data_IF_336176573347
#
_entry.id   IF_336176573347
#
_cell.length_a   1.000
_cell.length_b   1.000
_cell.length_c   1.000
_cell.angle_alpha   90.00
_cell.angle_beta   90.00
_cell.angle_gamma   90.00
#
_symmetry.space_group_name_H-M   'P 1'
#
loop_
_entity.id
_entity.type
_entity.pdbx_description
1 polymer ?
#
# COMPACT_ATOMS: atom_id res chain seq x y z
N UNK A 1 13.45 -10.59 -0.62
CA UNK A 1 12.58 -10.31 -1.38
C UNK A 1 12.95 -8.68 -2.51
N UNK A 2 13.15 -7.54 -1.75
CA UNK A 2 13.44 -6.33 -2.67
C UNK A 2 15.13 -6.85 -3.56
N UNK A 3 15.51 -7.71 -3.07
CA UNK A 3 17.40 -7.77 -3.62
C UNK A 3 17.02 -8.68 -4.78
N UNK A 4 15.62 -9.45 -4.73
CA UNK A 4 15.46 -10.45 -5.78
C UNK A 4 14.42 -9.77 -7.21
N UNK A 5 13.60 -8.95 -6.40
CA UNK A 5 12.50 -8.87 -7.17
C UNK A 5 12.87 -7.18 -7.73
N UNK A 6 13.48 -6.22 -7.19
CA UNK A 6 13.41 -5.13 -7.72
C UNK A 6 14.96 -4.78 -8.11
N UNK A 7 14.65 -4.27 -9.46
CA UNK A 7 15.46 -3.74 -10.16
C UNK A 7 15.93 -2.27 -10.24
N UNK A 8 16.96 -2.04 -11.05
CA UNK A 8 17.26 0.37 -11.77
C UNK A 8 16.60 0.30 -11.91
N UNK A 9 15.47 0.96 -11.80
CA UNK A 9 14.09 1.77 -12.61
C UNK A 9 12.72 1.44 -12.31
N UNK A 10 12.57 0.34 -11.32
CA UNK A 10 11.16 -0.28 -11.19
C UNK A 10 11.05 0.75 -9.90
N UNK A 11 9.18 0.33 -10.25
CA UNK A 11 8.79 1.54 -9.31
C UNK A 11 8.09 0.73 -7.91
N UNK A 12 7.95 0.43 -6.70
CA UNK A 12 7.40 0.34 -5.89
C UNK A 12 6.31 1.01 -5.03
N UNK A 13 5.10 0.90 -5.77
CA UNK A 13 4.05 1.29 -4.70
C UNK A 13 3.63 0.83 -3.49
N UNK A 14 3.14 1.53 -2.68
CA UNK A 14 2.55 1.42 -1.16
C UNK A 14 1.71 2.16 -0.91
N UNK A 15 0.77 1.89 0.42
CA UNK A 15 0.19 3.13 0.82
C UNK A 15 0.89 4.16 1.48
N UNK A 16 1.64 4.04 2.43
CA UNK A 16 3.20 4.73 2.66
C UNK A 16 4.33 3.74 3.10
N UNK A 17 5.78 3.70 2.65
CA UNK A 17 6.66 3.33 3.24
C UNK A 17 6.94 3.37 4.60
N UNK A 18 7.04 1.94 5.37
CA UNK A 18 8.29 2.44 6.47
C UNK A 18 9.78 2.58 5.95
N UNK A 19 10.51 3.06 6.93
CA UNK A 19 12.00 3.69 6.59
C UNK A 19 12.53 2.49 6.30
N UNK A 20 12.71 1.13 6.59
CA UNK A 20 13.20 0.54 5.80
C UNK A 20 13.43 -0.08 4.75
N UNK A 21 11.93 -0.49 4.44
CA UNK A 21 11.23 -0.73 3.16
C UNK A 21 11.34 0.00 2.22
N UNK A 22 11.72 1.23 3.09
CA UNK A 22 11.92 2.41 1.89
C UNK A 22 13.31 2.05 1.46
N UNK A 23 14.15 2.14 2.16
CA UNK A 23 15.73 2.33 2.59
C UNK A 23 15.85 0.93 1.26
N UNK A 24 15.21 0.09 1.33
CA UNK A 24 15.47 -1.40 0.55
C UNK A 24 15.48 -1.17 -0.97
N UNK A 25 13.91 -0.26 -0.59
CA UNK A 25 14.02 -0.49 -2.54
C UNK A 25 14.80 0.81 -3.09
N UNK A 26 14.98 1.89 -2.47
CA UNK A 26 16.12 2.87 -3.09
C UNK A 26 17.56 1.97 -3.32
N UNK A 27 18.03 1.39 -2.13
CA UNK A 27 18.87 0.16 -2.22
C UNK A 27 19.48 -0.32 -3.46
N UNK A 28 18.05 -0.74 -4.18
CA UNK A 28 18.00 -2.00 -5.36
C UNK A 28 17.67 -0.71 -6.71
N UNK A 29 17.88 0.77 -6.61
CA UNK A 29 17.71 1.14 -7.42
C UNK A 29 16.46 1.54 -7.85
N UNK A 30 15.24 1.21 -7.29
CA UNK A 30 13.96 1.16 -7.25
C UNK A 30 13.63 2.77 -6.79
N UNK A 31 12.37 2.78 -6.95
CA UNK A 31 11.74 4.24 -6.57
C UNK A 31 10.04 3.83 -5.65
N UNK A 32 10.38 4.10 -4.73
CA UNK A 32 9.27 4.06 -3.87
C UNK A 32 8.23 4.87 -4.07
N UNK A 33 6.79 4.71 -4.12
CA UNK A 33 5.91 5.55 -3.89
C UNK A 33 4.88 5.05 -3.27
N UNK A 34 4.78 6.59 -2.89
CA UNK A 34 3.57 6.31 -1.58
C UNK A 34 2.21 6.60 -2.44
N UNK A 35 1.07 6.08 -2.17
CA UNK A 35 -0.27 6.12 -2.91
C UNK A 35 -1.53 5.79 -1.81
N UNK A 36 -1.18 6.65 -0.82
CA UNK A 36 -2.44 6.79 0.59
C UNK A 36 -3.10 7.67 -0.28
N UNK A 37 -4.51 7.25 0.37
CA UNK A 37 -5.47 8.15 0.37
C UNK A 37 -5.45 10.07 0.65
N UNK A 38 -6.01 10.72 0.33
CA UNK A 38 -5.60 12.11 0.71
C UNK A 38 -6.12 12.38 2.11
N UNK A 39 -6.93 11.75 2.77
CA UNK A 39 -7.13 12.05 4.54
C UNK A 39 -5.94 11.38 5.36
N UNK A 40 -5.11 10.51 4.74
CA UNK A 40 -3.87 10.04 5.66
C UNK A 40 -2.79 11.35 5.74
N UNK A 41 -2.96 12.31 5.04
CA UNK A 41 -2.07 13.99 5.25
C UNK A 41 -3.41 14.56 5.82
N UNK A 42 -4.03 14.45 6.08
CA UNK A 42 -4.96 15.65 7.39
C UNK A 42 -5.18 14.77 8.33
N UNK A 43 -4.30 15.48 9.63
CA UNK A 43 -4.27 15.14 10.50
C UNK A 43 -5.89 15.48 11.53
N UNK A 44 -6.83 16.31 10.73
CA UNK A 44 -8.37 16.73 11.22
C UNK A 44 -9.17 16.07 11.04
N UNK A 45 -8.74 14.95 9.64
CA UNK A 45 -9.84 13.95 8.56
C UNK A 45 -10.24 13.30 9.88
N UNK A 46 -11.71 12.62 10.03
CA UNK A 46 -12.24 11.88 10.77
C UNK A 46 -12.55 10.35 9.90
N UNK A 47 -11.94 10.36 8.84
CA UNK A 47 -12.02 9.34 7.81
C UNK A 47 -11.80 8.23 8.68
N UNK A 48 -12.06 6.79 8.51
CA UNK A 48 -11.94 5.99 9.49
C UNK A 48 -10.60 4.78 9.18
N UNK A 49 -10.58 5.06 8.26
CA UNK A 49 -9.35 3.91 7.44
C UNK A 49 -8.22 4.95 6.89
N UNK A 50 -7.68 5.63 7.20
CA UNK A 50 -6.58 6.65 7.05
C UNK A 50 -5.16 5.62 6.59
N UNK A 51 -5.47 4.77 6.23
CA UNK A 51 -4.11 3.50 6.38
C UNK A 51 -4.47 3.60 4.79
N UNK A 52 -5.68 3.54 4.00
CA UNK A 52 -5.86 3.02 2.52
C UNK A 52 -5.27 3.44 1.78
N UNK A 53 -4.80 2.52 0.47
CA UNK A 53 -4.52 2.98 -1.04
C UNK A 53 -5.62 3.95 -1.56
N UNK A 54 -5.20 4.89 -2.16
CA UNK A 54 -5.81 5.55 -3.28
C UNK A 54 -5.68 4.41 -4.65
N UNK A 55 -7.08 3.76 -4.83
CA UNK A 55 -7.29 2.90 -5.76
C UNK A 55 -6.79 3.39 -7.06
N UNK A 56 -7.73 4.53 -7.35
CA UNK A 56 -7.43 5.36 -8.68
C UNK A 56 -6.25 5.42 -9.22
N UNK A 57 -5.51 6.25 -8.12
CA UNK A 57 -3.80 6.52 -8.26
C UNK A 57 -3.32 5.60 -8.01
N UNK A 58 -3.33 4.58 -7.77
CA UNK A 58 -2.73 3.36 -7.94
C UNK A 58 -3.05 2.59 -9.47
N UNK A 59 -4.22 2.60 -10.09
CA UNK A 59 -4.29 1.90 -11.36
C UNK A 59 -3.93 2.81 -12.47
N UNK A 60 -3.97 4.10 -11.85
CA UNK A 60 -3.23 5.45 -13.10
C UNK A 60 -1.82 5.09 -12.88
N UNK A 61 -1.47 4.94 -12.07
CA UNK A 61 0.25 4.74 -11.81
C UNK A 61 0.55 3.52 -12.57
N UNK A 62 -0.51 1.91 -12.02
CA UNK A 62 0.06 0.57 -13.17
C UNK A 62 -0.16 0.96 -14.36
N UNK A 63 -0.88 1.37 -14.98
CA UNK A 63 -1.10 1.85 -16.22
C UNK A 63 0.12 2.79 -16.90
N UNK A 64 0.23 3.26 -16.12
CA UNK A 64 1.56 4.51 -16.97
C UNK A 64 3.19 3.45 -16.42
N UNK A 65 3.16 3.11 -15.63
CA UNK A 65 4.63 2.48 -15.07
C UNK A 65 4.74 0.93 -16.01
N UNK A 66 3.60 0.37 -16.67
CA UNK A 66 3.41 -0.60 -16.88
C UNK A 66 4.22 -1.73 -16.06
N UNK A 67 3.67 -3.19 -16.07
CA UNK A 67 4.06 -4.34 -15.34
C UNK A 67 5.02 -4.68 -15.36
N UNK A 68 6.06 -4.42 -16.55
CA UNK A 68 7.48 -4.43 -16.01
C UNK A 68 8.67 -3.92 -15.45
N UNK A 69 8.09 -2.57 -15.16
CA UNK A 69 8.19 -1.87 -14.07
C UNK A 69 8.27 -1.66 -13.06
N UNK A 70 6.97 -2.31 -12.25
CA UNK A 70 6.15 -2.46 -11.39
C UNK A 70 6.61 -3.72 -10.67
N UNK A 71 7.93 -4.60 -10.01
CA UNK A 71 7.99 -5.50 -9.77
C UNK A 71 6.40 -6.89 -9.18
N UNK A 72 6.14 -5.58 -7.47
CA UNK A 72 4.94 -5.40 -6.67
C UNK A 72 4.01 -4.48 -6.80
N UNK A 73 2.90 -4.61 -6.12
CA UNK A 73 2.37 -3.85 -4.77
C UNK A 73 2.13 -3.82 -3.72
N UNK A 74 2.42 -3.27 -2.48
CA UNK A 74 2.70 -3.20 -1.41
C UNK A 74 1.49 -2.27 -0.58
N UNK A 75 0.74 -3.31 0.25
CA UNK A 75 0.18 -2.82 1.30
C UNK A 75 0.49 -2.80 2.45
N UNK A 76 0.83 -1.62 3.41
CA UNK A 76 1.21 -1.93 4.93
C UNK A 76 -0.13 -1.99 5.98
N UNK A 77 -0.36 -2.85 6.68
CA UNK A 77 -1.50 -2.34 7.76
C UNK A 77 -0.85 -3.03 8.91
N UNK A 78 -1.23 -2.42 10.02
CA UNK A 78 -1.87 -1.07 10.24
C UNK A 78 -0.71 0.12 9.91
N UNK A 79 -1.10 0.93 8.88
CA UNK A 79 -0.17 1.92 8.15
C UNK A 79 0.84 2.66 9.33
N UNK A 80 1.85 2.07 9.48
CA UNK A 80 2.97 2.94 10.51
C UNK A 80 3.28 4.16 10.48
N UNK A 81 3.72 4.42 9.08
CA UNK A 81 4.17 6.13 8.87
C UNK A 81 3.40 6.73 8.78
N UNK A 82 1.70 6.27 8.67
CA UNK A 82 0.53 7.16 8.64
C UNK A 82 0.00 7.37 9.98
N UNK A 83 0.58 6.74 10.83
CA UNK A 83 0.21 7.22 12.16
C UNK A 83 -0.22 5.89 13.10
N UNK A 84 -0.40 4.87 12.56
CA UNK A 84 -0.75 3.83 12.91
C UNK A 84 -2.48 3.40 12.47
N UNK A 85 -2.79 4.05 10.92
CA UNK A 85 -3.81 3.81 10.42
C UNK A 85 -4.46 2.75 10.29
N UNK A 86 -5.36 2.45 10.41
CA UNK A 86 -6.23 1.00 9.26
C UNK A 86 -6.45 1.04 8.31
N UNK A 87 -6.58 0.04 7.04
CA UNK A 87 -6.72 -0.51 6.41
C UNK A 87 -7.88 -1.30 6.08
N UNK A 88 -9.04 -0.44 5.07
CA UNK A 88 -10.00 -1.53 5.37
C UNK A 88 -10.39 -2.85 4.24
N UNK A 89 -10.98 -3.50 5.10
CA UNK A 89 -11.29 -4.49 3.78
C UNK A 89 -11.62 -4.40 2.73
N UNK A 90 -12.73 -4.04 2.39
CA UNK A 90 -12.97 -3.25 1.06
C UNK A 90 -12.05 -2.70 0.26
N UNK A 91 -11.05 -2.09 0.70
CA UNK A 91 -10.36 -1.17 0.14
C UNK A 91 -8.96 -2.41 -0.06
N UNK A 92 -9.04 -3.10 0.58
CA UNK A 92 -7.64 -3.87 0.65
C UNK A 92 -8.28 -5.07 -0.54
N UNK A 93 -9.49 -5.46 -0.81
CA UNK A 93 -10.18 -6.71 -1.81
C UNK A 93 -9.75 -5.39 -2.80
N UNK A 94 -10.13 -4.28 -3.16
CA UNK A 94 -10.17 -3.46 -4.21
C UNK A 94 -8.79 -3.34 -5.21
N UNK A 95 -7.57 -3.25 -3.89
CA UNK A 95 -5.87 -3.10 -4.19
C UNK A 95 -6.13 -4.52 -4.89
N UNK A 96 -6.37 -5.72 -4.21
CA UNK A 96 -6.09 -6.82 -5.05
C UNK A 96 -6.65 -7.36 -6.39
N UNK A 97 -7.52 -6.56 -6.30
CA UNK A 97 -8.54 -6.52 -7.43
C UNK A 97 -7.86 -5.99 -8.81
N UNK A 98 -7.72 -4.61 -8.61
CA UNK A 98 -6.39 -3.77 -9.81
C UNK A 98 -5.44 -4.16 -10.04
N UNK A 99 -4.30 -4.73 -8.72
CA UNK A 99 -3.06 -4.86 -8.64
C UNK A 99 -3.05 -6.34 -9.74
N UNK A 100 -3.76 -7.63 -9.57
CA UNK A 100 -4.10 -8.37 -10.39
C UNK A 100 -4.51 -8.61 -11.65
N UNK A 101 -5.87 -7.67 -12.19
CA UNK A 101 -6.15 -7.05 -13.55
C UNK A 101 -4.53 -6.74 -14.77
N UNK A 102 -3.53 -5.87 -13.27
CA UNK A 102 -2.59 -5.09 -13.67
C UNK A 102 -1.37 -6.58 -14.12
N UNK A 103 -2.01 -8.21 -13.55
CA UNK A 103 -0.36 -9.20 -13.37
C UNK A 103 0.48 -8.77 -12.15
N UNK A 104 0.28 -7.51 -11.38
CA UNK A 104 1.00 -7.05 -10.02
C UNK A 104 0.88 -8.03 -9.31
N UNK A 105 1.77 -8.50 -8.35
CA UNK A 105 1.55 -9.31 -7.43
C UNK A 105 1.47 -8.58 -5.86
N UNK A 106 0.28 -8.93 -5.00
CA UNK A 106 0.31 -7.93 -3.97
C UNK A 106 1.08 -8.79 -2.82
N UNK A 107 2.10 -7.92 -1.88
CA UNK A 107 2.23 -7.97 -1.05
C UNK A 107 1.77 -7.31 0.04
N UNK A 108 1.61 -7.72 1.19
CA UNK A 108 1.46 -7.28 2.09
C UNK A 108 2.47 -6.81 3.70
N UNK A 109 2.38 -6.19 4.20
CA UNK A 109 3.55 -5.80 5.32
C UNK A 109 2.60 -5.88 6.71
N UNK A 110 2.79 -7.20 7.47
CA UNK A 110 1.62 -7.28 7.98
C UNK A 110 2.08 -7.09 9.45
N UNK A 111 3.19 -6.81 10.03
CA UNK A 111 3.76 -6.10 11.01
C UNK A 111 3.15 -6.39 12.00
N UNK A 112 1.49 -5.19 12.03
CA UNK A 112 0.81 -4.54 13.04
C UNK A 112 -0.80 -5.50 12.58
N UNK A 113 -0.90 -6.51 11.81
CA UNK A 113 -1.85 -7.48 11.38
C UNK A 113 -3.13 -7.35 12.26
N UNK A 114 -2.73 -7.67 13.26
CA UNK A 114 -3.79 -7.81 14.58
C UNK A 114 -4.42 -6.39 15.04
N UNK A 115 -3.90 -5.53 15.15
CA UNK A 115 -4.61 -3.98 15.19
C UNK A 115 -5.37 -3.72 14.09
N UNK A 116 -5.20 -4.10 12.80
CA UNK A 116 -5.84 -4.03 11.70
C UNK A 116 -7.13 -4.67 11.90
N UNK A 117 -6.76 -6.12 12.51
CA UNK A 117 -7.92 -6.53 12.15
C UNK A 117 -9.07 -6.45 13.40
N UNK A 118 -8.71 -5.87 14.47
CA UNK A 118 -9.68 -5.29 15.51
C UNK A 118 -10.20 -3.84 15.17
N UNK A 119 -9.49 -2.62 13.97
CA UNK A 119 -10.08 -1.81 13.77
C UNK A 119 -11.37 -1.87 12.35
N UNK A 120 -11.04 -3.44 11.71
CA UNK A 120 -11.93 -3.82 10.62
C UNK A 120 -13.21 -4.18 11.73
N UNK A 121 -12.97 -5.01 12.56
CA UNK A 121 -14.13 -5.37 13.08
C UNK A 121 -15.07 -4.37 13.78
N UNK A 122 -14.16 -3.21 14.86
CA UNK A 122 -15.29 -2.22 15.29
C UNK A 122 -15.74 -1.44 14.44
N UNK A 123 -14.98 -0.87 12.95
CA UNK A 123 -15.50 0.23 12.06
C UNK A 123 -15.89 -0.24 10.56
N UNK A 124 -15.94 -1.51 10.57
CA UNK A 124 -16.28 -1.94 9.41
C UNK A 124 -17.87 -2.15 9.24
N UNK A 125 -19.06 -2.04 9.38
CA UNK A 125 -20.31 -2.42 9.80
C UNK A 125 -20.48 -3.08 8.63
N UNK A 126 -21.17 -5.08 9.11
CA UNK A 126 -21.28 -5.69 8.45
C UNK A 126 -20.76 -6.49 7.59
N UNK A 127 -19.11 -6.85 8.36
CA UNK A 127 -18.66 -8.21 8.70
C UNK A 127 -20.13 -9.56 9.44
#
# INVERSE_FOLDING_TARGET
MFSTLCRPGNVVPNNMHFDTTRAHVLRNGGRPVNIAVRDAYDPQSDFPFKGNVDVPALDALLRREGRENVPLVMVTITNNTGGGQPVSLANFREVARIARAHGVPLYVDMCRWAENAYFVRERERGM
#
